data_IF_656768842036
#
_entry.id   IF_656768842036
#
_cell.length_a   1.000
_cell.length_b   1.000
_cell.length_c   1.000
_cell.angle_alpha   90.00
_cell.angle_beta   90.00
_cell.angle_gamma   90.00
#
_symmetry.space_group_name_H-M   'P 1'
#
loop_
_entity.id
_entity.type
_entity.pdbx_description
1 polymer ?
#
# COMPACT_ATOMS: atom_id res chain seq x y z
N UNK A 1 -51.67 12.40 -55.61
CA UNK A 1 -52.32 10.84 -55.06
C UNK A 1 -51.18 10.08 -54.81
N UNK A 2 -51.18 10.13 -53.45
CA UNK A 2 -50.25 9.53 -51.95
C UNK A 2 -50.93 7.90 -52.05
N UNK A 3 -50.39 6.79 -52.24
CA UNK A 3 -50.97 6.06 -51.70
C UNK A 3 -50.89 5.07 -50.17
N UNK A 4 -51.64 5.45 -49.47
CA UNK A 4 -51.23 4.80 -47.86
C UNK A 4 -51.13 3.45 -47.75
N UNK A 5 -49.41 3.32 -47.25
CA UNK A 5 -49.68 2.36 -46.45
C UNK A 5 -50.22 1.86 -45.33
N UNK A 6 -50.93 0.52 -45.01
CA UNK A 6 -51.46 -0.07 -44.54
C UNK A 6 -50.51 -0.73 -43.51
N UNK A 7 -50.47 -0.15 -42.21
CA UNK A 7 -49.33 -1.17 -41.23
C UNK A 7 -49.98 -2.29 -40.60
N UNK A 8 -50.13 -3.53 -41.12
CA UNK A 8 -50.57 -4.67 -40.42
C UNK A 8 -50.45 -5.06 -38.88
N UNK A 9 -51.18 -5.20 -37.73
CA UNK A 9 -51.24 -5.46 -36.66
C UNK A 9 -50.66 -6.65 -36.48
N UNK A 10 -49.15 -6.14 -35.73
CA UNK A 10 -48.15 -8.09 -35.31
C UNK A 10 -49.11 -8.42 -34.45
N UNK A 11 -49.17 -9.92 -34.54
CA UNK A 11 -49.43 -10.50 -33.05
C UNK A 11 -49.20 -10.39 -32.14
N UNK A 12 -49.81 -10.05 -31.01
CA UNK A 12 -49.31 -9.56 -29.33
C UNK A 12 -49.26 -11.34 -29.24
N UNK A 13 -48.45 -11.94 -29.26
CA UNK A 13 -47.98 -13.44 -28.42
C UNK A 13 -46.45 -13.89 -28.42
N UNK A 14 -45.87 -13.10 -28.83
CA UNK A 14 -43.80 -13.20 -28.78
C UNK A 14 -43.96 -12.33 -27.25
N UNK A 15 -43.23 -13.15 -25.99
CA UNK A 15 -42.54 -12.53 -25.28
C UNK A 15 -41.46 -12.09 -26.01
N UNK A 16 -41.24 -11.57 -26.95
CA UNK A 16 -39.44 -10.97 -27.49
C UNK A 16 -39.53 -9.66 -26.33
N UNK A 17 -38.43 -10.17 -25.81
CA UNK A 17 -37.83 -8.79 -24.78
C UNK A 17 -37.72 -7.52 -26.38
N UNK A 18 -38.28 -6.59 -25.92
CA UNK A 18 -38.41 -5.23 -26.06
C UNK A 18 -37.05 -4.72 -26.38
N UNK A 19 -36.32 -4.74 -27.27
CA UNK A 19 -35.15 -4.04 -27.57
C UNK A 19 -35.50 -2.45 -27.83
N UNK A 20 -35.07 -1.86 -26.36
CA UNK A 20 -35.58 -0.74 -26.41
C UNK A 20 -34.37 0.59 -27.88
N UNK A 21 -34.16 0.54 -28.93
CA UNK A 21 -33.06 1.36 -29.38
C UNK A 21 -33.54 2.59 -28.86
N UNK A 22 -31.94 2.74 -27.79
CA UNK A 22 -31.94 3.87 -26.90
C UNK A 22 -30.54 4.54 -27.89
N UNK A 23 -31.75 5.37 -28.73
CA UNK A 23 -30.92 6.16 -29.74
C UNK A 23 -29.83 6.79 -29.70
N UNK A 24 -28.23 6.29 -30.24
CA UNK A 24 -27.26 6.45 -29.40
C UNK A 24 -26.92 8.17 -29.74
N UNK A 25 -27.01 9.03 -28.63
CA UNK A 25 -26.37 10.44 -28.87
C UNK A 25 -25.33 10.99 -29.04
N UNK A 26 -24.77 11.21 -30.54
CA UNK A 26 -23.06 11.11 -30.38
C UNK A 26 -23.01 12.53 -29.41
N UNK A 27 -21.53 11.71 -28.48
CA UNK A 27 -21.50 13.01 -27.81
C UNK A 27 -20.48 14.46 -28.23
N UNK A 28 -21.12 15.30 -27.83
CA UNK A 28 -20.63 16.57 -27.86
C UNK A 28 -19.70 17.21 -27.13
N UNK A 29 -19.65 17.13 -26.25
CA UNK A 29 -18.73 17.53 -25.42
C UNK A 29 -17.37 17.58 -25.18
N UNK A 30 -16.38 18.01 -24.77
CA UNK A 30 -15.19 18.32 -24.75
C UNK A 30 -14.27 16.76 -24.44
N UNK A 31 -13.45 16.57 -25.83
CA UNK A 31 -13.23 15.53 -25.31
C UNK A 31 -11.82 15.43 -24.42
N UNK A 32 -11.98 14.83 -23.35
CA UNK A 32 -10.42 15.33 -22.18
C UNK A 32 -9.44 14.12 -22.58
N UNK A 33 -8.45 14.38 -23.03
CA UNK A 33 -7.23 13.82 -23.39
C UNK A 33 -6.70 12.89 -22.82
N UNK A 34 -5.03 12.11 -23.15
CA UNK A 34 -4.72 11.09 -22.30
C UNK A 34 -4.43 11.52 -20.61
N UNK A 35 -3.83 12.61 -20.26
CA UNK A 35 -4.02 12.76 -19.07
C UNK A 35 -5.09 12.30 -18.00
N UNK A 36 -6.07 13.26 -18.60
CA UNK A 36 -7.48 12.80 -17.54
C UNK A 36 -7.66 11.54 -17.46
N UNK A 37 -7.60 10.61 -18.47
CA UNK A 37 -7.89 9.18 -18.52
C UNK A 37 -7.25 8.41 -16.99
N UNK A 38 -5.72 9.28 -17.51
CA UNK A 38 -5.07 8.77 -16.50
C UNK A 38 -5.48 8.66 -14.94
N UNK A 39 -5.76 10.24 -14.84
CA UNK A 39 -6.41 11.03 -13.87
C UNK A 39 -7.63 9.61 -13.15
N UNK A 40 -7.97 9.55 -13.99
CA UNK A 40 -9.71 8.84 -13.82
C UNK A 40 -8.98 7.46 -12.84
N UNK A 41 -8.32 6.46 -13.54
CA UNK A 41 -7.45 5.53 -13.13
C UNK A 41 -7.09 5.53 -12.38
N UNK A 42 -6.28 6.73 -11.78
CA UNK A 42 -5.59 6.77 -10.19
C UNK A 42 -6.72 6.90 -9.42
N UNK A 43 -7.90 8.21 -9.81
CA UNK A 43 -8.88 8.32 -8.78
C UNK A 43 -9.70 7.05 -8.51
N UNK A 44 -10.25 6.18 -9.42
CA UNK A 44 -10.47 5.16 -9.68
C UNK A 44 -9.79 4.34 -8.44
N UNK A 45 -8.43 3.99 -8.62
CA UNK A 45 -7.55 3.25 -7.39
C UNK A 45 -7.61 3.31 -6.46
N UNK A 46 -7.40 4.93 -6.46
CA UNK A 46 -7.44 5.23 -4.38
C UNK A 46 -8.93 4.71 -3.86
N UNK A 47 -9.69 5.12 -4.69
CA UNK A 47 -11.58 4.78 -4.21
C UNK A 47 -11.73 3.38 -3.88
N UNK A 48 -11.02 2.46 -4.99
CA UNK A 48 -11.31 1.50 -4.76
C UNK A 48 -10.48 0.69 -3.57
N UNK A 49 -9.11 1.67 -3.47
CA UNK A 49 -8.21 0.61 -2.21
C UNK A 49 -9.19 0.98 -1.40
N UNK A 50 -9.71 2.13 -0.71
CA UNK A 50 -10.37 2.26 0.78
C UNK A 50 -11.31 1.58 0.78
N UNK A 51 -11.99 1.19 -0.42
CA UNK A 51 -13.78 0.36 -0.61
C UNK A 51 -14.70 1.84 -0.82
N UNK A 52 -13.99 2.67 -1.32
CA UNK A 52 -15.06 4.16 -1.61
C UNK A 52 -16.00 3.49 -2.88
N UNK A 53 -17.20 4.12 -3.01
CA UNK A 53 -18.04 3.94 -3.79
C UNK A 53 -18.70 2.57 -4.11
N UNK A 54 -18.35 1.64 -3.33
CA UNK A 54 -18.77 0.43 -2.73
C UNK A 54 -19.80 0.42 -1.55
N UNK A 55 -20.47 -0.72 -1.59
CA UNK A 55 -21.61 -1.10 -0.29
C UNK A 55 -19.99 -1.06 0.98
N UNK A 56 -20.98 -1.01 2.08
CA UNK A 56 -20.62 -1.21 3.45
C UNK A 56 -19.09 -1.92 3.71
N UNK A 57 -19.59 -3.29 3.61
CA UNK A 57 -19.11 -4.25 3.73
C UNK A 57 -17.38 -4.24 2.84
N UNK A 58 -17.45 -3.61 1.85
CA UNK A 58 -16.15 -3.12 1.17
C UNK A 58 -15.20 -2.26 2.06
N UNK A 59 -15.65 -1.40 2.79
CA UNK A 59 -14.91 -0.54 3.59
C UNK A 59 -14.55 -1.06 4.70
N UNK A 60 -15.15 -1.69 5.59
CA UNK A 60 -14.88 -2.67 6.72
C UNK A 60 -13.42 -3.17 6.74
N UNK A 61 -12.97 -3.37 5.51
CA UNK A 61 -11.57 -4.40 6.12
C UNK A 61 -10.60 -2.62 5.88
N UNK A 62 -9.95 -2.38 4.72
CA UNK A 62 -9.25 -0.77 5.03
C UNK A 62 -9.53 0.11 6.09
N UNK A 63 -10.39 0.20 6.59
CA UNK A 63 -10.80 1.40 7.75
C UNK A 63 -10.43 0.52 9.13
N UNK A 64 -10.75 -0.86 9.14
CA UNK A 64 -10.42 -1.39 10.48
C UNK A 64 -8.85 -1.47 10.09
N UNK A 65 -7.95 -2.29 9.55
CA UNK A 65 -6.48 -1.69 9.15
C UNK A 65 -6.11 -0.35 9.67
N UNK A 66 -6.61 0.80 9.24
CA UNK A 66 -6.09 2.10 9.37
C UNK A 66 -6.87 2.33 11.23
N UNK A 67 -7.55 2.07 11.06
CA UNK A 67 -7.85 2.24 12.96
C UNK A 67 -6.96 1.26 13.68
N UNK A 68 -6.86 0.19 13.37
CA UNK A 68 -5.67 -0.35 14.45
C UNK A 68 -4.07 0.30 14.26
N UNK A 69 -3.48 0.57 13.18
CA UNK A 69 -2.58 1.15 12.98
C UNK A 69 -2.75 2.84 14.29
N UNK A 70 -3.72 3.61 13.58
CA UNK A 70 -4.35 4.55 14.39
C UNK A 70 -4.13 4.51 15.99
N UNK A 71 -4.70 3.47 16.61
CA UNK A 71 -4.88 2.94 17.40
C UNK A 71 -3.84 2.92 18.73
N UNK A 72 -2.92 2.03 17.84
CA UNK A 72 -1.74 1.48 18.35
C UNK A 72 -0.84 2.80 18.45
N UNK A 73 -0.65 3.62 17.86
CA UNK A 73 0.28 4.93 17.83
C UNK A 73 -0.25 5.98 18.71
N UNK A 74 -1.76 5.18 19.28
CA UNK A 74 -2.30 6.61 20.19
C UNK A 74 -2.15 5.96 21.27
N UNK A 75 -2.15 4.43 21.69
CA UNK A 75 -1.97 3.86 22.94
C UNK A 75 -0.27 3.93 23.21
N UNK A 76 0.84 4.01 22.18
CA UNK A 76 2.41 4.28 22.40
C UNK A 76 2.20 5.76 23.00
N UNK A 77 1.88 6.49 22.38
CA UNK A 77 1.68 8.19 23.00
C UNK A 77 1.21 8.23 24.46
N UNK A 78 -0.18 7.85 24.02
CA UNK A 78 -0.48 7.58 25.67
C UNK A 78 0.27 7.15 27.11
N UNK A 79 1.02 6.13 26.12
CA UNK A 79 1.67 5.24 27.49
C UNK A 79 3.14 5.60 27.60
N UNK A 80 3.59 6.19 26.62
CA UNK A 80 4.58 7.64 26.80
C UNK A 80 4.60 8.46 27.80
N UNK A 81 2.99 9.53 27.87
CA UNK A 81 2.85 10.58 28.58
C UNK A 81 2.91 10.04 30.21
N UNK A 82 1.91 8.82 30.17
CA UNK A 82 1.99 8.20 31.68
C UNK A 82 2.95 8.07 32.11
N UNK A 83 3.84 7.45 31.59
CA UNK A 83 5.46 7.11 31.77
C UNK A 83 6.41 8.60 32.37
N UNK A 84 5.95 9.18 31.67
CA UNK A 84 6.59 10.76 31.97
C UNK A 84 6.00 11.17 33.70
N UNK A 85 4.84 11.14 33.09
CA UNK A 85 3.90 11.67 34.57
C UNK A 85 3.86 10.82 35.84
N UNK A 86 4.19 9.35 35.73
CA UNK A 86 4.86 8.53 37.32
C UNK A 86 6.06 8.01 37.25
N UNK A 87 6.74 8.26 36.25
CA UNK A 87 8.21 7.40 35.84
C UNK A 87 9.36 8.53 35.68
N UNK A 88 9.35 9.51 35.10
CA UNK A 88 10.03 10.79 34.55
C UNK A 88 10.64 10.32 33.39
N UNK A 89 11.88 11.38 33.42
CA UNK A 89 12.03 11.16 31.93
C UNK A 89 12.79 9.67 31.37
N UNK A 90 13.18 9.43 32.65
CA UNK A 90 14.08 7.78 32.09
C UNK A 90 12.93 6.50 31.51
N UNK A 91 11.72 6.72 32.49
CA UNK A 91 10.68 5.83 32.31
C UNK A 91 10.61 5.96 30.52
N UNK A 92 10.64 6.82 29.56
CA UNK A 92 10.27 7.49 28.60
C UNK A 92 10.78 6.92 27.63
N UNK A 93 12.21 6.51 28.29
CA UNK A 93 13.34 6.13 27.09
C UNK A 93 13.01 4.32 27.10
N UNK A 94 12.40 4.05 28.09
CA UNK A 94 11.40 2.48 27.49
C UNK A 94 10.61 2.24 26.72
N UNK A 95 10.09 3.43 26.35
CA UNK A 95 8.68 2.88 25.62
C UNK A 95 9.27 3.01 23.92
N UNK A 96 9.04 2.11 23.37
CA UNK A 96 9.49 2.54 21.66
C UNK A 96 8.97 4.05 21.09
N UNK A 97 10.09 4.26 20.01
CA UNK A 97 10.26 5.74 19.47
C UNK A 97 9.61 5.54 18.67
N UNK A 98 9.90 6.79 17.68
CA UNK A 98 9.41 6.76 16.04
C UNK A 98 9.95 5.98 15.61
N UNK A 99 11.21 5.51 15.29
CA UNK A 99 12.30 4.51 14.82
C UNK A 99 11.35 2.81 15.16
N UNK A 100 10.68 2.52 16.36
CA UNK A 100 10.38 1.71 16.75
C UNK A 100 8.75 1.41 15.56
N UNK A 101 8.27 2.33 15.63
CA UNK A 101 6.85 2.48 15.10
C UNK A 101 6.84 1.68 14.18
N UNK A 102 7.45 1.88 13.17
CA UNK A 102 7.52 1.22 11.60
C UNK A 102 7.67 -0.17 11.98
N UNK A 103 8.62 -0.61 12.48
CA UNK A 103 8.95 -2.08 12.73
C UNK A 103 7.77 -2.70 13.42
N UNK A 104 7.32 -2.20 14.27
CA UNK A 104 6.19 -3.00 15.09
C UNK A 104 4.89 -2.87 14.13
N UNK A 105 4.75 -2.09 13.97
CA UNK A 105 3.67 -1.23 12.85
C UNK A 105 3.91 -2.83 11.40
N UNK A 106 4.86 -2.98 10.82
CA UNK A 106 5.45 -3.65 9.20
C UNK A 106 4.41 -4.81 9.04
N UNK A 107 3.98 -5.38 9.85
CA UNK A 107 3.32 -6.36 9.93
C UNK A 107 2.07 -6.51 9.19
N UNK A 108 1.41 -5.46 10.42
CA UNK A 108 -0.18 -4.99 9.74
C UNK A 108 -0.12 -4.29 8.37
N UNK A 109 1.16 -3.39 7.97
CA UNK A 109 1.07 -2.81 7.13
C UNK A 109 1.33 -3.39 5.60
N UNK A 110 2.31 -4.63 5.92
CA UNK A 110 2.12 -5.66 4.88
C UNK A 110 0.69 -6.51 4.38
N UNK A 111 0.17 -6.92 5.57
CA UNK A 111 -0.74 -7.42 5.85
C UNK A 111 -2.31 -6.83 4.97
N UNK A 112 -2.22 -4.90 5.41
CA UNK A 112 -2.99 -4.68 4.74
C UNK A 112 -2.64 -4.31 3.02
N UNK A 113 -1.57 -3.83 2.96
CA UNK A 113 -1.11 -4.32 1.08
C UNK A 113 -1.76 -5.31 0.95
N UNK A 114 -1.30 -6.57 1.25
CA UNK A 114 -2.04 -8.00 0.68
C UNK A 114 -3.17 -8.51 0.26
N UNK A 115 -4.22 -7.45 0.96
CA UNK A 115 -5.53 -7.41 0.56
C UNK A 115 -5.63 -6.49 -0.33
N UNK A 116 -5.51 -5.16 -0.14
CA UNK A 116 -5.59 -3.90 -0.62
C UNK A 116 -4.72 -3.97 -2.25
N UNK A 117 -3.63 -4.75 -2.42
CA UNK A 117 -3.12 -4.34 -4.00
C UNK A 117 -4.16 -5.27 -5.25
N UNK A 118 -4.22 -6.79 -4.47
CA UNK A 118 -5.37 -7.46 -5.27
C UNK A 118 -6.83 -7.41 -5.49
N UNK A 119 -7.57 -6.06 -4.96
CA UNK A 119 -8.47 -5.04 -4.80
C UNK A 119 -8.80 -4.66 -6.39
N UNK A 120 -7.32 -4.01 -6.66
CA UNK A 120 -6.93 -3.11 -7.85
C UNK A 120 -6.71 -3.95 -9.01
N UNK A 121 -6.16 -4.94 -8.91
CA UNK A 121 -5.85 -5.66 -10.17
C UNK A 121 -6.69 -6.78 -10.94
N UNK A 122 -6.64 -7.59 -9.46
CA UNK A 122 -7.32 -9.45 -9.61
C UNK A 122 -8.76 -8.52 -10.37
N UNK A 123 -9.65 -7.99 -10.01
CA UNK A 123 -10.97 -8.04 -10.54
C UNK A 123 -10.97 -7.25 -12.41
N UNK A 124 -10.16 -6.36 -12.07
CA UNK A 124 -9.72 -5.88 -13.95
C UNK A 124 -9.52 -6.80 -14.93
N UNK A 125 -8.63 -7.91 -14.46
CA UNK A 125 -8.06 -8.80 -15.44
C UNK A 125 -9.04 -9.94 -15.42
N UNK A 126 -9.92 -10.36 -14.43
CA UNK A 126 -10.75 -11.31 -14.30
C UNK A 126 -12.07 -10.93 -15.21
N UNK A 127 -11.99 -9.92 -14.97
CA UNK A 127 -13.69 -9.20 -15.85
C UNK A 127 -13.26 -8.50 -16.95
N UNK A 128 -11.83 -8.69 -17.42
CA UNK A 128 -11.74 -8.54 -19.18
C UNK A 128 -11.46 -7.10 -19.17
N UNK A 129 -11.89 -5.97 -18.02
CA UNK A 129 -12.20 -4.53 -18.18
C UNK A 129 -10.34 -3.71 -18.60
N UNK A 130 -9.96 -4.57 -18.57
CA UNK A 130 -8.12 -3.85 -18.84
C UNK A 130 -8.40 -3.55 -20.19
N UNK A 131 -9.47 -4.72 -21.09
CA UNK A 131 -9.66 -4.31 -22.47
C UNK A 131 -10.00 -3.17 -22.72
N UNK A 132 -10.84 -2.76 -22.04
CA UNK A 132 -11.78 -1.39 -22.30
C UNK A 132 -10.86 -0.24 -21.70
N UNK A 133 -9.82 -0.24 -21.16
CA UNK A 133 -9.03 0.92 -20.65
C UNK A 133 -8.12 0.93 -22.44
N UNK A 134 -7.40 0.16 -23.11
CA UNK A 134 -6.75 0.09 -23.81
C UNK A 134 -7.27 0.35 -25.09
N UNK A 135 -8.75 0.40 -25.02
CA UNK A 135 -9.68 0.90 -26.62
C UNK A 135 -9.44 2.74 -26.60
N UNK A 136 -9.09 3.08 -25.29
CA UNK A 136 -8.82 4.72 -25.26
C UNK A 136 -7.11 4.76 -25.47
N UNK A 137 -7.07 6.52 -25.37
CA UNK A 137 -5.58 6.59 -25.26
C UNK A 137 -5.01 6.42 -24.76
N UNK A 138 -5.10 5.24 -23.72
CA UNK A 138 -4.52 4.90 -22.50
C UNK A 138 -3.15 3.14 -22.63
N UNK A 139 -2.32 3.53 -22.51
CA UNK A 139 -1.34 2.65 -22.88
C UNK A 139 -1.45 1.34 -21.53
N UNK A 140 -1.15 0.11 -21.83
CA UNK A 140 -0.61 -1.00 -20.44
C UNK A 140 0.06 -0.04 -19.26
N UNK A 141 0.92 0.71 -19.78
CA UNK A 141 2.05 0.99 -18.78
C UNK A 141 1.14 2.41 -18.47
N UNK A 142 0.63 3.00 -18.99
CA UNK A 142 0.19 4.29 -17.88
C UNK A 142 -0.96 3.78 -16.75
N UNK A 143 -1.85 2.54 -17.47
CA UNK A 143 -2.39 1.80 -16.18
C UNK A 143 -2.20 1.43 -15.32
N UNK A 144 -0.75 0.52 -15.32
CA UNK A 144 -0.11 0.10 -14.52
C UNK A 144 0.51 0.79 -13.83
N UNK A 145 1.27 2.09 -13.99
CA UNK A 145 1.65 3.51 -13.26
C UNK A 145 0.64 3.92 -12.49
N UNK A 146 -0.83 4.35 -12.97
CA UNK A 146 -1.54 4.91 -12.62
C UNK A 146 -2.09 4.04 -10.75
N UNK A 147 -2.40 2.90 -11.54
CA UNK A 147 -3.01 2.14 -10.18
C UNK A 147 -1.72 1.95 -8.97
N UNK A 148 -0.49 1.89 -9.49
CA UNK A 148 0.56 2.05 -8.88
C UNK A 148 0.73 3.20 -7.99
N UNK A 149 0.89 4.56 -8.48
CA UNK A 149 0.64 5.35 -7.61
C UNK A 149 -0.66 5.53 -6.78
N UNK A 150 -1.64 5.24 -7.49
CA UNK A 150 -3.13 5.00 -6.56
C UNK A 150 -2.91 4.66 -5.02
N UNK A 151 -2.28 3.22 -5.30
CA UNK A 151 -2.23 2.25 -3.92
C UNK A 151 -0.92 3.21 -3.23
N UNK A 152 0.08 3.13 -3.69
CA UNK A 152 0.99 3.96 -3.27
C UNK A 152 0.80 5.37 -2.21
N UNK A 153 -0.37 6.35 -3.24
CA UNK A 153 -0.93 7.50 -2.28
C UNK A 153 -1.71 7.08 -1.26
N UNK A 154 -2.62 5.72 -1.13
CA UNK A 154 -2.94 5.51 0.21
C UNK A 154 -2.07 4.45 0.95
N UNK A 155 -0.88 4.04 0.87
CA UNK A 155 -0.02 3.67 1.76
C UNK A 155 0.72 4.30 2.28
N UNK A 156 1.28 5.82 1.30
CA UNK A 156 1.56 6.81 2.07
C UNK A 156 1.05 7.17 3.48
N UNK A 157 -0.35 7.82 2.95
CA UNK A 157 -1.23 8.25 3.95
C UNK A 157 -1.22 7.40 5.47
N UNK A 158 -1.31 6.08 5.11
CA UNK A 158 -1.24 4.95 6.29
C UNK A 158 -0.65 4.95 6.53
N UNK A 159 0.98 5.21 6.64
CA UNK A 159 1.58 5.23 6.75
C UNK A 159 1.83 6.56 7.60
N UNK A 160 1.76 7.67 7.30
CA UNK A 160 2.26 8.98 8.19
C UNK A 160 0.90 9.37 8.84
N UNK A 161 -0.23 8.56 8.86
CA UNK A 161 -1.31 9.07 9.78
C UNK A 161 -1.30 8.92 11.07
N UNK A 162 -0.89 7.85 11.37
CA UNK A 162 -0.26 6.85 12.73
C UNK A 162 0.77 8.21 13.53
N UNK A 163 2.19 7.84 12.69
CA UNK A 163 3.29 8.69 13.01
C UNK A 163 2.96 10.33 13.27
N UNK A 164 2.13 10.39 12.75
CA UNK A 164 1.57 12.08 13.08
C UNK A 164 0.49 12.24 14.66
N UNK A 165 -0.15 11.04 14.59
CA UNK A 165 -0.84 10.64 16.32
C UNK A 165 0.08 10.59 17.31
N UNK A 166 1.11 9.85 16.55
CA UNK A 166 2.55 9.48 18.01
C UNK A 166 3.14 10.92 17.89
N UNK A 167 3.64 11.56 16.76
CA UNK A 167 4.41 12.72 17.73
C UNK A 167 3.58 13.58 18.08
N UNK A 168 2.39 14.24 17.87
CA UNK A 168 1.43 14.63 18.17
C UNK A 168 0.95 14.27 19.50
N UNK A 169 1.23 12.96 19.96
CA UNK A 169 0.63 12.42 21.41
C UNK A 169 1.74 12.88 22.00
N UNK A 170 2.72 12.31 21.66
CA UNK A 170 4.12 12.35 22.63
C UNK A 170 4.32 13.92 23.39
N UNK A 171 3.85 14.50 22.00
CA UNK A 171 3.85 16.27 22.83
C UNK A 171 3.33 16.72 23.42
N UNK A 172 2.35 16.18 23.50
CA UNK A 172 1.26 16.69 24.27
C UNK A 172 1.10 15.70 25.55
N UNK A 173 1.67 14.66 25.81
CA UNK A 173 2.06 13.89 26.90
C UNK A 173 3.36 14.73 27.61
N UNK A 174 4.23 15.70 26.94
CA UNK A 174 5.38 15.99 27.53
C UNK A 174 4.52 17.03 28.66
N UNK A 175 5.31 17.99 29.54
CA UNK A 175 5.08 19.45 30.63
C UNK A 175 5.21 19.93 30.01
N UNK A 176 6.26 20.39 28.53
CA UNK A 176 6.72 21.49 27.66
C UNK A 176 6.29 20.83 26.39
N UNK A 177 4.95 20.74 25.75
CA UNK A 177 5.03 20.49 24.44
C UNK A 177 5.28 21.60 23.16
N UNK A 178 5.72 22.44 23.57
CA UNK A 178 6.73 23.18 22.96
C UNK A 178 8.37 22.69 22.84
N UNK A 179 9.16 22.58 24.00
CA UNK A 179 10.38 22.41 23.60
C UNK A 179 10.37 20.45 23.21
N UNK A 180 9.85 19.91 23.26
CA UNK A 180 9.14 18.59 22.79
C UNK A 180 9.51 18.78 21.31
N UNK A 181 9.10 19.56 20.77
CA UNK A 181 8.44 19.86 18.81
C UNK A 181 10.08 20.66 18.43
N UNK A 182 10.64 21.49 19.43
CA UNK A 182 11.88 21.98 19.08
C UNK A 182 12.96 21.10 19.31
N UNK A 183 13.11 20.42 20.10
CA UNK A 183 14.21 18.61 20.18
C UNK A 183 14.00 18.00 19.17
N UNK A 184 12.70 17.54 18.95
CA UNK A 184 12.76 16.60 18.33
C UNK A 184 12.01 16.68 16.86
N UNK A 185 12.01 17.98 16.02
CA UNK A 185 11.66 18.25 14.83
C UNK A 185 11.88 17.43 13.77
N UNK A 186 13.30 17.35 13.70
CA UNK A 186 13.96 16.65 12.91
C UNK A 186 13.56 14.62 12.77
N UNK A 187 12.58 14.65 13.72
CA UNK A 187 12.00 12.96 13.13
C UNK A 187 10.56 13.28 12.31
N UNK A 188 10.03 14.50 12.15
CA UNK A 188 8.95 14.71 11.07
C UNK A 188 9.69 14.33 9.85
N UNK A 189 10.75 14.87 9.42
CA UNK A 189 11.09 14.74 7.77
C UNK A 189 11.74 13.58 7.86
N UNK A 190 12.08 12.54 8.97
CA UNK A 190 12.85 10.85 9.12
C UNK A 190 11.53 9.77 9.02
N UNK A 191 10.51 10.45 9.59
CA UNK A 191 9.26 9.38 9.74
C UNK A 191 8.52 9.29 8.18
N UNK A 192 8.62 10.86 7.63
CA UNK A 192 7.84 10.78 6.33
C UNK A 192 8.71 10.27 5.15
N UNK A 193 9.59 10.40 5.14
CA UNK A 193 11.18 9.65 4.21
C UNK A 193 10.86 7.90 4.73
N UNK A 194 10.81 7.68 5.27
CA UNK A 194 10.75 6.39 6.12
C UNK A 194 9.27 5.86 5.66
N UNK A 195 7.92 6.41 5.98
CA UNK A 195 7.03 5.79 5.43
C UNK A 195 6.93 6.05 3.92
N UNK A 196 7.59 6.80 3.44
CA UNK A 196 7.36 6.61 1.91
C UNK A 196 8.25 5.46 1.37
N UNK A 197 9.67 5.09 1.84
CA UNK A 197 10.27 3.93 1.54
C UNK A 197 9.16 2.86 1.90
N UNK A 198 8.91 2.61 2.88
CA UNK A 198 7.75 1.34 3.74
C UNK A 198 6.82 1.51 2.48
N UNK A 199 5.69 2.09 1.92
CA UNK A 199 5.03 2.58 1.27
C UNK A 199 5.16 1.83 -0.16
N UNK A 200 6.17 2.27 -0.89
CA UNK A 200 6.80 2.22 -2.04
C UNK A 200 6.96 0.27 -2.33
N UNK A 201 7.83 0.04 -0.93
CA UNK A 201 8.42 -0.90 -1.06
C UNK A 201 7.23 -2.02 -0.92
N UNK A 202 6.02 -1.69 -0.10
CA UNK A 202 4.96 -2.57 0.38
C UNK A 202 4.05 -2.72 -1.16
N UNK A 203 4.09 -1.34 -1.50
CA UNK A 203 2.85 -1.07 -2.78
C UNK A 203 3.70 -2.26 -4.32
N UNK A 204 5.03 -2.43 -4.36
CA UNK A 204 5.37 -3.02 -5.13
C UNK A 204 5.32 -4.11 -5.17
N UNK A 205 5.88 -4.33 -4.22
CA UNK A 205 5.38 -6.34 -3.86
C UNK A 205 4.05 -6.25 -3.87
N UNK A 206 3.25 -6.00 -3.42
CA UNK A 206 2.10 -6.27 -3.67
C UNK A 206 1.00 -6.47 -4.77
N UNK A 207 1.31 -5.72 -5.47
CA UNK A 207 0.77 -5.50 -6.77
C UNK A 207 1.74 -6.18 -7.79
N UNK A 208 2.79 -6.60 -7.48
CA UNK A 208 3.51 -7.71 -8.26
C UNK A 208 3.07 -9.06 -8.42
N UNK A 209 2.65 -9.42 -6.56
CA UNK A 209 1.78 -10.68 -6.39
C UNK A 209 0.78 -10.44 -7.17
N UNK A 210 -0.05 -9.63 -6.82
CA UNK A 210 -1.22 -9.21 -7.64
C UNK A 210 -1.20 -9.62 -9.15
N UNK A 211 -0.64 -8.86 -9.63
CA UNK A 211 -0.50 -9.24 -11.03
C UNK A 211 -0.44 -10.77 -11.98
N UNK A 212 0.27 -11.41 -11.17
CA UNK A 212 0.48 -13.20 -11.28
C UNK A 212 -0.75 -13.73 -11.26
N UNK A 213 -1.82 -13.13 -10.56
CA UNK A 213 -3.15 -14.25 -10.57
C UNK A 213 -4.75 -13.51 -10.87
N UNK A 214 -5.42 -14.08 -10.84
CA UNK A 214 -6.53 -13.40 -11.34
C UNK A 214 -7.95 -13.67 -10.07
N UNK A 215 -7.39 -14.49 -9.17
CA UNK A 215 -8.15 -14.28 -7.94
C UNK A 215 -7.44 -13.57 -6.48
N UNK A 216 -8.15 -12.93 -6.04
CA UNK A 216 -7.77 -12.18 -5.05
C UNK A 216 -7.41 -12.99 -3.91
N UNK A 217 -7.96 -13.79 -3.20
CA UNK A 217 -7.79 -14.85 -2.53
C UNK A 217 -6.23 -15.21 -2.07
N UNK A 218 -5.60 -15.77 -3.85
CA UNK A 218 -4.51 -16.41 -3.83
C UNK A 218 -3.57 -15.33 -3.82
N UNK A 219 -3.37 -14.64 -4.46
CA UNK A 219 -3.02 -13.26 -4.16
C UNK A 219 -2.54 -13.05 -2.71
N UNK A 220 -3.57 -12.38 -1.91
CA UNK A 220 -3.31 -12.15 -0.83
C UNK A 220 -2.76 -13.13 0.55
N UNK A 221 -3.07 -14.69 -0.16
CA UNK A 221 -2.43 -15.63 0.92
C UNK A 221 -1.07 -15.91 0.75
N UNK A 222 -0.45 -15.44 -0.83
CA UNK A 222 0.53 -16.10 -1.22
C UNK A 222 1.54 -14.51 -0.59
N UNK A 223 1.08 -13.53 -0.70
CA UNK A 223 1.67 -12.29 0.13
C UNK A 223 1.70 -12.28 1.49
N UNK A 224 1.00 -12.61 2.20
CA UNK A 224 1.14 -12.96 3.45
C UNK A 224 1.65 -13.73 4.31
N UNK A 225 1.48 -15.17 3.33
CA UNK A 225 2.24 -16.49 3.82
C UNK A 225 3.82 -16.44 3.20
N UNK A 226 4.78 -15.44 2.44
CA UNK A 226 5.47 -14.85 1.94
C UNK A 226 6.30 -14.41 3.13
N UNK A 227 5.54 -12.98 3.53
CA UNK A 227 5.93 -12.34 4.63
C UNK A 227 6.25 -13.11 6.29
N UNK A 228 5.02 -14.04 6.33
CA UNK A 228 5.07 -14.71 7.58
C UNK A 228 5.81 -15.51 7.63
N UNK A 229 6.50 -16.10 6.59
CA UNK A 229 7.22 -17.67 6.53
C UNK A 229 8.57 -17.03 6.78
N UNK A 230 9.18 -15.72 5.76
CA UNK A 230 10.45 -15.43 5.41
C UNK A 230 11.17 -14.84 7.00
N UNK A 231 9.82 -14.34 7.47
CA UNK A 231 10.75 -13.92 9.26
C UNK A 231 11.29 -15.13 10.01
N UNK A 232 10.37 -15.60 10.39
CA UNK A 232 10.91 -16.56 11.39
C UNK A 232 12.21 -17.56 10.66
N UNK A 233 12.03 -18.35 9.39
CA UNK A 233 12.46 -18.86 8.87
C UNK A 233 13.98 -18.64 8.31
N UNK A 234 14.25 -17.16 8.10
CA UNK A 234 15.48 -16.05 7.51
C UNK A 234 16.33 -15.90 9.16
N UNK A 235 15.26 -15.41 10.14
CA UNK A 235 15.96 -15.25 11.35
C UNK A 235 16.45 -16.61 12.16
N UNK A 236 15.79 -17.58 12.44
CA UNK A 236 15.98 -18.90 12.86
C UNK A 236 17.30 -18.93 12.09
N UNK A 237 17.41 -19.35 10.56
CA UNK A 237 18.64 -20.22 9.83
C UNK A 237 19.99 -19.04 10.27
N UNK A 238 19.83 -17.50 10.10
CA UNK A 238 20.49 -16.91 10.44
C UNK A 238 21.39 -16.83 11.55
N UNK A 239 20.35 -16.98 12.53
CA UNK A 239 21.04 -17.59 14.32
C UNK A 239 21.89 -18.39 14.09
N UNK A 240 21.64 -18.83 13.79
CA UNK A 240 21.99 -20.90 13.88
C UNK A 240 23.18 -20.50 13.14
N UNK A 241 23.64 -20.17 11.74
CA UNK A 241 24.62 -19.86 11.18
C UNK A 241 26.11 -19.24 11.45
N UNK A 242 25.09 -17.71 11.85
CA UNK A 242 25.57 -17.01 12.60
C UNK A 242 26.51 -16.10 11.06
N UNK A 243 27.77 -14.87 12.01
CA UNK A 243 29.01 -14.75 11.14
C UNK A 243 27.85 -13.59 9.80
N UNK A 244 29.08 -13.67 9.12
CA UNK A 244 28.89 -13.35 7.82
C UNK A 244 27.84 -13.50 6.82
N UNK A 245 27.54 -15.07 6.81
CA UNK A 245 26.74 -15.90 6.19
C UNK A 245 25.63 -15.62 6.69
N UNK A 246 25.35 -15.72 8.01
CA UNK A 246 24.34 -15.27 8.39
C UNK A 246 23.96 -13.82 8.41
N UNK A 247 24.26 -12.79 8.16
CA UNK A 247 24.14 -11.73 7.95
C UNK A 247 23.32 -11.52 6.49
N UNK A 248 24.16 -12.12 5.98
CA UNK A 248 23.37 -12.09 4.31
C UNK A 248 22.14 -13.09 4.52
N UNK A 249 21.92 -14.15 5.03
CA UNK A 249 20.58 -14.58 5.22
C UNK A 249 19.67 -14.12 5.93
N UNK A 250 19.82 -13.00 6.58
CA UNK A 250 19.02 -12.46 7.53
C UNK A 250 18.25 -11.50 6.23
N UNK A 251 19.14 -10.46 5.42
CA UNK A 251 18.87 -9.69 4.44
C UNK A 251 17.56 -10.45 3.72
N UNK A 252 17.42 -11.59 3.47
CA UNK A 252 16.02 -12.03 2.67
C UNK A 252 14.84 -12.26 3.40
N UNK A 253 14.85 -11.63 4.65
CA UNK A 253 13.94 -11.51 5.55
C UNK A 253 13.01 -10.25 4.91
N UNK A 254 12.28 -10.70 3.85
CA UNK A 254 11.72 -9.04 3.17
C UNK A 254 10.48 -8.38 4.30
N UNK A 255 10.25 -8.66 5.23
CA UNK A 255 9.32 -8.07 6.30
C UNK A 255 10.37 -6.65 6.62
N UNK A 256 12.22 -7.20 7.36
CA UNK A 256 12.26 -6.04 7.53
C UNK A 256 13.38 -5.30 7.00
N UNK A 257 13.23 -5.42 5.49
CA UNK A 257 14.14 -4.80 4.22
C UNK A 257 13.75 -3.69 4.40
N UNK A 258 12.30 -3.13 4.39
CA UNK A 258 12.23 -1.77 4.70
C UNK A 258 12.69 -0.93 6.12
N UNK A 259 12.11 -2.10 7.03
CA UNK A 259 12.74 -1.53 8.72
C UNK A 259 14.08 -1.06 8.62
N UNK A 260 15.13 -2.27 7.71
CA UNK A 260 16.42 -1.83 7.93
C UNK A 260 16.65 -0.27 7.82
N UNK A 261 15.86 0.28 6.51
CA UNK A 261 16.09 1.58 5.67
C UNK A 261 15.60 2.37 6.71
N UNK A 262 14.08 2.37 7.25
CA UNK A 262 14.21 3.01 8.65
C UNK A 262 15.01 3.47 9.48
N UNK A 263 15.47 2.12 10.15
CA UNK A 263 16.89 2.69 11.10
C UNK A 263 17.83 2.99 10.58
N UNK A 264 18.51 3.15 9.19
CA UNK A 264 19.24 4.00 9.50
C UNK A 264 18.99 5.48 8.85
N UNK A 265 17.69 5.67 8.19
CA UNK A 265 17.17 6.62 8.56
C UNK A 265 17.08 7.69 9.55
N UNK A 266 16.85 7.03 10.50
CA UNK A 266 16.40 7.22 12.28
C UNK A 266 17.86 7.50 13.02
N UNK A 267 18.97 6.54 12.36
CA UNK A 267 20.27 6.22 13.19
C UNK A 267 20.06 5.63 14.10
N UNK A 268 19.30 5.03 14.58
CA UNK A 268 18.82 3.93 15.70
C UNK A 268 18.33 2.72 15.15
N UNK A 269 18.78 1.97 16.09
CA UNK A 269 18.56 0.25 15.80
C UNK A 269 16.87 0.19 16.12
N UNK A 270 16.19 -0.08 15.76
CA UNK A 270 14.80 -0.33 16.10
C UNK A 270 14.62 -1.92 17.01
N UNK A 271 13.81 -2.17 17.89
CA UNK A 271 13.01 -3.66 18.81
C UNK A 271 13.39 -4.48 17.47
N UNK A 272 12.45 -3.95 16.38
CA UNK A 272 12.32 -5.43 15.81
C UNK A 272 13.89 -5.83 14.91
N UNK A 273 14.82 -5.03 14.83
CA UNK A 273 15.64 -5.26 14.07
C UNK A 273 17.24 -5.22 14.91
N UNK A 274 16.75 -5.47 16.07
CA UNK A 274 17.74 -5.00 16.94
C UNK A 274 18.59 -6.65 17.31
N UNK A 275 17.89 -7.84 17.29
CA UNK A 275 18.13 -8.84 17.08
C UNK A 275 18.38 -9.95 15.75
N UNK A 276 18.67 -8.76 14.56
CA UNK A 276 18.86 -9.65 13.25
C UNK A 276 20.07 -9.04 12.81
N UNK A 277 20.97 -10.29 12.71
CA UNK A 277 22.09 -10.19 12.35
C UNK A 277 22.70 -8.94 11.12
N UNK A 278 21.89 -8.68 10.27
CA UNK A 278 21.74 -7.48 8.91
C UNK A 278 22.08 -6.74 9.09
N UNK A 279 21.26 -6.30 10.88
CA UNK A 279 21.65 -4.65 11.06
C UNK A 279 22.72 -4.42 11.56
N UNK A 280 24.22 -5.25 11.52
CA UNK A 280 25.67 -5.29 11.94
C UNK A 280 26.41 -4.69 10.27
N UNK A 281 25.38 -4.93 9.30
CA UNK A 281 25.85 -4.39 7.90
C UNK A 281 26.03 -2.80 7.79
N UNK A 282 26.86 -2.16 6.83
CA UNK A 282 26.99 -1.15 6.70
C UNK A 282 25.43 -0.47 6.22
N UNK A 283 25.37 0.79 6.37
CA UNK A 283 23.91 1.22 5.56
C UNK A 283 23.85 1.47 4.06
N UNK A 284 24.86 1.72 3.74
CA UNK A 284 24.69 1.58 1.99
C UNK A 284 24.15 -0.05 1.76
N UNK A 285 24.88 -0.60 1.92
CA UNK A 285 24.23 -2.78 1.51
C UNK A 285 22.75 -2.39 2.02
N UNK A 286 22.41 -1.76 2.96
CA UNK A 286 20.26 -1.87 3.28
C UNK A 286 20.22 -1.65 2.72
N UNK A 287 20.41 -0.41 2.13
CA UNK A 287 19.96 0.96 1.37
C UNK A 287 19.73 0.31 0.07
N UNK A 288 21.11 -0.15 -0.53
CA UNK A 288 20.93 -1.21 -1.88
C UNK A 288 20.30 -2.03 -2.04
N UNK A 289 20.20 -3.13 -1.30
CA UNK A 289 19.42 -4.19 -1.07
C UNK A 289 17.84 -3.52 -1.14
N UNK A 290 17.24 -2.51 -0.53
CA UNK A 290 16.07 -1.96 -0.08
C UNK A 290 15.66 -1.84 -1.43
N UNK A 291 16.19 -0.70 -2.50
CA UNK A 291 16.65 -0.33 -3.93
C UNK A 291 16.51 -1.83 -4.49
N UNK A 292 17.42 -2.56 -4.56
CA UNK A 292 16.50 -3.64 -5.11
C UNK A 292 15.68 -4.13 -5.48
N UNK A 293 15.12 -4.89 -4.46
CA UNK A 293 13.84 -5.21 -3.75
C UNK A 293 12.89 -4.05 -4.38
N UNK A 294 13.00 -2.93 -4.48
CA UNK A 294 11.85 -1.95 -4.61
C UNK A 294 11.84 -2.15 -6.23
N UNK A 295 12.85 -1.64 -7.13
CA UNK A 295 12.95 -1.46 -8.57
C UNK A 295 12.71 -2.86 -9.55
N UNK A 296 13.61 -3.59 -9.29
CA UNK A 296 13.65 -5.25 -9.49
C UNK A 296 12.19 -5.78 -9.70
N UNK A 297 11.30 -5.37 -8.48
CA UNK A 297 10.01 -6.26 -8.84
C UNK A 297 9.23 -5.28 -9.56
N UNK A 298 9.21 -3.55 -9.39
CA UNK A 298 8.43 -2.41 -10.24
C UNK A 298 8.74 -2.97 -11.59
N UNK A 299 9.71 -3.03 -12.52
CA UNK A 299 10.42 -3.29 -13.68
C UNK A 299 9.83 -4.56 -13.79
N UNK A 300 9.82 -5.75 -13.33
CA UNK A 300 9.30 -6.80 -13.96
C UNK A 300 7.59 -6.96 -13.84
N UNK A 301 7.00 -5.82 -12.88
CA UNK A 301 5.55 -5.11 -13.09
C UNK A 301 5.37 -4.59 -14.22
N UNK A 302 5.59 -3.43 -14.10
CA UNK A 302 5.94 -2.42 -15.65
C UNK A 302 5.59 -3.74 -16.83
N UNK A 303 7.22 -4.27 -17.51
CA UNK A 303 7.17 -4.88 -18.31
C UNK A 303 6.08 -6.14 -18.35
N UNK A 304 5.73 -6.31 -17.01
CA UNK A 304 4.26 -7.68 -17.66
C UNK A 304 3.17 -6.78 -18.38
N UNK A 305 2.86 -5.54 -17.94
CA UNK A 305 1.76 -4.71 -18.75
C UNK A 305 1.82 -3.74 -19.88
N UNK A 306 3.05 -3.87 -20.00
CA UNK A 306 4.39 -2.83 -21.35
C UNK A 306 3.73 -3.68 -22.62
N UNK A 307 3.66 -5.01 -21.97
CA UNK A 307 3.43 -6.31 -23.25
C UNK A 307 1.83 -6.36 -23.71
N UNK A 308 1.08 -5.57 -22.97
CA UNK A 308 -0.60 -5.64 -22.92
C UNK A 308 -1.01 -4.64 -23.55
N UNK A 309 -0.51 -4.09 -24.52
CA UNK A 309 -0.48 -3.21 -25.44
C UNK A 309 -1.02 -4.44 -26.89
N UNK A 310 -1.91 -3.73 -27.39
CA UNK A 310 -2.30 -4.64 -28.57
C UNK A 310 -1.05 -3.69 -29.88
#
# INVERSE_FOLDING_TARGET
MTKGQTVQPHDANAAEGTVFDIGYQRYTGPREGRNRSRLSVYKDGVRTSLGLGRGARAKILPWFFIGVLASMALIMALVAGAAYRFGGPQAVEQIPSHSDYYGIASIIFFVFAAIGAPELLCPDRRDGVINLYLVRPLTGSDYVVARWFAFFTVMVAVAWLPQTILFIGRSMGNPEPADYLFANWLDIPKFLVAGVALAAYATTLALLTAAFTNRRAYASVFLVGLFVITTPFTTGLAMEIGGTVGQWISMFNLSNIPVHVNDVIFGDISIITSEAPAGELSAWILVSWFFLWTIVPGGILWMRYRRLTP
#
